data_IF_402820192971
#
_entry.id   IF_402820192971
#
_cell.length_a   1.000
_cell.length_b   1.000
_cell.length_c   1.000
_cell.angle_alpha   90.00
_cell.angle_beta   90.00
_cell.angle_gamma   90.00
#
_symmetry.space_group_name_H-M   'P 1'
#
loop_
_entity.id
_entity.type
_entity.pdbx_description
1 polymer ?
#
# COMPACT_ATOMS: atom_id res chain seq x y z
N UNK A 1 27.83 -8.43 54.84
CA UNK A 1 26.05 -7.97 54.44
C UNK A 1 26.00 -6.75 53.15
N UNK A 2 25.96 -7.77 52.23
CA UNK A 2 25.90 -6.45 50.90
C UNK A 2 24.30 -5.78 50.77
N UNK A 3 24.18 -5.16 50.42
CA UNK A 3 22.83 -4.27 50.22
C UNK A 3 22.42 -4.54 48.67
N UNK A 4 21.17 -4.82 48.74
CA UNK A 4 20.98 -5.48 47.45
C UNK A 4 20.14 -4.14 46.72
N UNK A 5 20.99 -3.68 45.43
CA UNK A 5 19.90 -2.19 44.34
C UNK A 5 18.76 -2.89 44.13
N UNK A 6 17.57 -2.47 44.74
CA UNK A 6 16.27 -2.46 43.88
C UNK A 6 16.21 -1.81 42.36
N UNK A 7 16.40 -2.25 41.10
CA UNK A 7 16.27 -1.95 40.40
C UNK A 7 14.84 -2.47 40.19
N UNK A 8 14.14 -0.63 39.48
CA UNK A 8 12.62 -0.71 39.23
C UNK A 8 12.76 -1.50 37.80
N UNK A 9 11.37 -2.50 38.00
CA UNK A 9 10.97 -2.90 37.08
C UNK A 9 9.49 -1.98 36.38
N UNK A 10 9.83 -1.72 35.20
CA UNK A 10 8.45 -0.69 35.24
C UNK A 10 8.93 -0.09 33.35
N UNK A 11 8.55 -0.79 32.51
CA UNK A 11 7.94 -0.62 31.23
C UNK A 11 7.80 -1.57 30.15
N UNK A 12 7.19 -2.84 30.74
CA UNK A 12 6.64 -3.94 29.85
C UNK A 12 6.90 -2.98 28.14
N UNK A 13 7.71 -3.59 27.46
CA UNK A 13 7.56 -3.37 25.82
C UNK A 13 5.94 -4.48 25.90
N UNK A 14 5.14 -3.28 25.36
CA UNK A 14 4.05 -4.23 24.66
C UNK A 14 4.60 -4.62 23.30
N UNK A 15 4.54 -5.96 23.69
CA UNK A 15 4.87 -6.53 22.20
C UNK A 15 3.60 -6.57 20.92
N UNK A 16 3.31 -5.37 20.56
CA UNK A 16 2.17 -5.48 19.55
C UNK A 16 2.34 -6.75 18.52
N UNK A 17 0.79 -7.32 18.48
CA UNK A 17 1.63 -8.62 17.68
C UNK A 17 1.05 -7.58 16.20
N UNK A 18 2.20 -7.32 15.42
CA UNK A 18 1.60 -6.60 14.26
C UNK A 18 0.88 -7.23 13.27
N UNK A 19 -0.30 -7.07 12.54
CA UNK A 19 -0.50 -7.81 11.66
C UNK A 19 0.32 -7.84 10.17
N UNK A 20 0.17 -8.81 9.79
CA UNK A 20 1.40 -9.50 8.64
C UNK A 20 0.20 -9.37 7.04
N UNK A 21 0.44 -8.42 6.22
CA UNK A 21 -0.15 -8.13 5.04
C UNK A 21 0.90 -8.59 4.16
N UNK A 22 -0.07 -9.01 2.75
CA UNK A 22 1.26 -9.31 1.66
C UNK A 22 0.17 -9.01 0.55
N UNK A 23 0.56 -8.31 -0.83
CA UNK A 23 0.11 -7.74 -1.80
C UNK A 23 0.72 -8.67 -3.42
N UNK A 24 0.04 -8.74 -3.60
CA UNK A 24 0.14 -9.77 -5.37
C UNK A 24 -0.70 -9.03 -6.25
N UNK A 25 0.02 -9.14 -7.56
CA UNK A 25 -0.71 -8.41 -8.42
C UNK A 25 -1.26 -9.31 -9.61
N UNK A 26 -2.37 -9.27 -10.52
CA UNK A 26 -2.28 -9.76 -11.70
C UNK A 26 -2.55 -9.04 -12.93
N UNK A 27 -2.91 -9.07 -14.39
CA UNK A 27 -3.45 -8.13 -15.26
C UNK A 27 -4.22 -8.96 -15.61
N UNK A 28 -5.74 -7.88 -15.68
CA UNK A 28 -6.50 -8.21 -16.04
C UNK A 28 -7.30 -9.71 -16.62
N UNK A 29 -6.38 -9.97 -17.52
CA UNK A 29 -6.20 -11.02 -18.84
C UNK A 29 -5.29 -12.06 -18.56
N UNK A 30 -4.65 -11.67 -17.77
CA UNK A 30 -2.87 -12.56 -17.75
C UNK A 30 -2.11 -11.98 -18.94
N UNK A 31 -2.77 -10.85 -19.75
CA UNK A 31 -1.43 -10.50 -20.98
C UNK A 31 -0.80 -9.68 -19.91
N UNK A 32 0.80 -9.87 -20.41
CA UNK A 32 1.79 -9.67 -20.18
C UNK A 32 2.32 -8.12 -21.91
N UNK A 33 1.35 -7.90 -22.30
CA UNK A 33 1.68 -6.77 -23.55
C UNK A 33 1.12 -5.65 -22.98
N UNK A 34 1.66 -4.46 -22.98
CA UNK A 34 1.65 -3.26 -22.89
C UNK A 34 1.49 -2.59 -24.54
N UNK A 35 0.17 -1.85 -24.48
CA UNK A 35 -0.20 -1.44 -25.80
C UNK A 35 -0.17 -0.02 -25.84
N UNK A 36 0.25 0.61 -27.11
CA UNK A 36 -0.57 2.04 -27.51
C UNK A 36 -1.69 2.56 -28.08
N UNK A 37 -2.30 2.94 -27.24
CA UNK A 37 -3.71 3.11 -27.90
C UNK A 37 -3.49 4.54 -28.20
N UNK A 38 -3.89 4.75 -29.91
CA UNK A 38 -3.79 6.17 -29.97
C UNK A 38 -2.52 7.27 -29.72
N UNK A 39 -1.14 6.54 -29.26
CA UNK A 39 -0.29 7.59 -28.96
C UNK A 39 -0.27 7.16 -27.34
N UNK A 40 -1.29 6.38 -26.49
CA UNK A 40 -1.39 6.72 -25.16
C UNK A 40 -1.25 5.46 -25.10
N UNK A 41 -0.20 5.02 -23.87
CA UNK A 41 0.02 3.84 -22.22
C UNK A 41 -1.02 3.67 -21.34
N UNK A 42 -1.66 2.37 -21.79
CA UNK A 42 -2.79 2.54 -20.15
C UNK A 42 -2.40 0.79 -20.45
N UNK A 43 -2.81 0.24 -18.89
CA UNK A 43 -2.85 -0.96 -18.97
C UNK A 43 -3.55 -1.25 -17.25
N UNK A 44 -4.42 -1.65 -16.82
CA UNK A 44 -5.18 -2.08 -15.94
C UNK A 44 -4.67 -3.55 -14.99
N UNK A 45 -3.77 -3.21 -14.04
CA UNK A 45 -3.72 -4.35 -12.83
C UNK A 45 -4.58 -4.72 -11.84
N UNK A 46 -5.02 -5.52 -11.39
CA UNK A 46 -5.33 -5.81 -10.20
C UNK A 46 -4.41 -6.48 -9.16
N UNK A 47 -5.04 -5.68 -8.02
CA UNK A 47 -4.20 -6.07 -6.84
C UNK A 47 -4.93 -6.97 -5.75
N UNK A 48 -4.42 -7.94 -4.76
CA UNK A 48 -5.12 -8.95 -3.92
C UNK A 48 -4.36 -8.58 -2.83
N UNK A 49 -5.40 -7.95 -1.87
CA UNK A 49 -4.48 -7.64 -0.12
C UNK A 49 -5.04 -8.58 0.72
N UNK A 50 -3.59 -9.77 1.11
CA UNK A 50 -4.80 -10.90 1.62
C UNK A 50 -3.50 -10.47 3.44
N UNK A 51 -4.48 -10.80 4.58
CA UNK A 51 -4.45 -10.84 6.00
C UNK A 51 -3.73 -11.93 6.67
N UNK A 52 -2.63 -12.28 7.02
CA UNK A 52 -2.32 -13.49 7.26
C UNK A 52 -2.49 -14.11 8.87
N UNK A 53 -2.73 -12.37 9.26
CA UNK A 53 -2.74 -12.87 10.75
C UNK A 53 -1.56 -11.97 11.27
N UNK A 54 -1.24 -12.53 12.62
CA UNK A 54 0.26 -12.10 13.42
C UNK A 54 1.17 -12.95 13.80
N UNK A 55 2.39 -12.67 13.87
CA UNK A 55 3.52 -13.95 14.13
C UNK A 55 3.16 -14.55 15.01
N UNK A 56 2.84 -15.88 14.95
CA UNK A 56 2.32 -16.64 15.65
C UNK A 56 3.20 -17.66 17.17
N UNK A 57 4.78 -16.93 17.00
CA UNK A 57 5.86 -17.45 18.23
C UNK A 57 4.79 -17.56 19.71
N UNK A 58 3.81 -16.90 19.70
CA UNK A 58 3.02 -16.38 21.12
C UNK A 58 1.50 -16.67 21.25
N UNK A 59 1.69 -17.93 20.71
CA UNK A 59 0.11 -18.39 20.27
C UNK A 59 -0.95 -17.41 20.45
N UNK A 60 -1.36 -16.12 20.19
CA UNK A 60 -2.38 -15.49 20.12
C UNK A 60 -3.24 -15.61 18.74
N UNK A 61 -4.57 -16.15 18.82
CA UNK A 61 -5.00 -16.62 17.22
C UNK A 61 -5.65 -15.07 17.26
N UNK A 62 -4.92 -14.50 15.83
CA UNK A 62 -5.10 -13.16 15.26
C UNK A 62 -7.33 -13.14 14.73
N UNK A 63 -7.33 -11.51 15.52
CA UNK A 63 -8.78 -11.15 14.74
C UNK A 63 -8.79 -11.00 13.78
N UNK A 64 -10.15 -10.32 13.75
CA UNK A 64 -10.14 -9.77 12.76
C UNK A 64 -9.55 -8.22 12.50
N UNK A 65 -9.08 -7.66 11.27
CA UNK A 65 -8.47 -6.28 11.23
C UNK A 65 -9.18 -5.90 10.39
N UNK A 66 -9.01 -3.91 10.83
CA UNK A 66 -9.55 -3.13 10.06
C UNK A 66 -8.68 -1.95 10.22
N UNK A 67 -8.82 -1.54 8.41
CA UNK A 67 -7.51 -1.12 8.49
C UNK A 67 -7.73 0.13 7.33
N UNK A 68 -6.79 1.25 7.16
CA UNK A 68 -7.11 2.05 6.14
C UNK A 68 -6.51 1.78 4.89
N UNK A 69 -7.13 1.94 3.90
CA UNK A 69 -6.76 1.55 2.38
C UNK A 69 -5.92 2.18 1.47
N UNK A 70 -5.73 3.19 1.60
CA UNK A 70 -5.80 4.60 0.92
C UNK A 70 -3.62 4.24 0.31
N UNK A 71 -2.76 3.47 0.88
CA UNK A 71 -1.66 2.84 0.38
C UNK A 71 -1.61 1.91 -0.41
N UNK A 72 -2.57 1.16 -0.86
CA UNK A 72 -2.80 0.55 -2.01
C UNK A 72 -3.85 1.71 -3.25
N UNK A 73 -3.87 2.68 -2.58
CA UNK A 73 -4.19 3.86 -4.27
C UNK A 73 -3.38 4.46 -4.49
N UNK A 74 -2.48 4.76 -3.67
CA UNK A 74 -1.38 5.76 -3.89
C UNK A 74 -0.48 5.73 -4.84
N UNK A 75 -0.22 5.98 -6.17
CA UNK A 75 0.93 6.00 -7.22
C UNK A 75 1.97 5.66 -6.50
N UNK A 76 2.16 6.08 -5.60
CA UNK A 76 3.50 6.93 -5.68
C UNK A 76 3.96 5.54 -4.65
N UNK A 77 3.11 4.36 -3.75
CA UNK A 77 3.71 3.23 -3.36
C UNK A 77 4.35 2.45 -4.99
N UNK A 78 3.98 2.42 -5.86
CA UNK A 78 4.06 1.83 -7.28
C UNK A 78 5.66 1.83 -7.52
N UNK A 79 6.26 1.31 -8.27
CA UNK A 79 7.12 1.34 -8.98
C UNK A 79 7.07 0.62 -10.76
N UNK A 80 7.45 1.64 -11.76
CA UNK A 80 7.75 0.99 -13.24
C UNK A 80 9.38 1.20 -13.73
N UNK A 81 10.15 0.34 -13.80
CA UNK A 81 11.37 0.19 -14.11
C UNK A 81 11.35 -0.20 -15.59
N UNK A 82 12.43 0.46 -16.46
CA UNK A 82 12.68 0.09 -18.24
C UNK A 82 13.75 -0.61 -17.82
N UNK A 83 13.90 -1.83 -18.66
CA UNK A 83 15.11 -2.12 -19.08
C UNK A 83 15.81 -1.41 -20.37
N UNK A 84 17.23 -1.26 -19.71
CA UNK A 84 17.55 -0.37 -20.95
C UNK A 84 18.38 -1.69 -22.08
N UNK A 85 17.94 -1.31 -23.43
CA UNK A 85 18.34 -2.32 -24.59
C UNK A 85 20.52 -1.71 -24.82
N UNK A 86 20.87 -2.84 -25.12
CA UNK A 86 22.09 -3.17 -25.51
C UNK A 86 23.20 -2.62 -24.61
N UNK A 87 22.75 -2.57 -23.40
CA UNK A 87 23.49 -2.61 -22.30
C UNK A 87 23.29 -3.97 -21.27
N UNK A 88 24.13 -4.45 -19.72
CA UNK A 88 24.42 -5.39 -19.24
C UNK A 88 22.97 -6.03 -18.59
N UNK A 89 21.56 -5.72 -19.08
CA UNK A 89 20.13 -6.14 -18.33
C UNK A 89 19.80 -5.21 -17.34
N UNK A 90 20.92 -4.06 -17.42
CA UNK A 90 20.26 -2.75 -16.46
C UNK A 90 18.71 -2.26 -16.58
N UNK A 91 18.41 -1.93 -15.17
CA UNK A 91 16.50 -1.61 -14.62
C UNK A 91 17.03 -0.22 -14.66
N UNK A 92 16.33 0.86 -15.15
CA UNK A 92 15.89 2.16 -14.63
C UNK A 92 14.72 2.83 -14.79
N UNK A 93 14.40 3.33 -13.38
CA UNK A 93 13.11 4.09 -12.87
C UNK A 93 12.33 4.68 -13.86
N UNK A 94 11.20 4.52 -14.61
CA UNK A 94 10.14 5.58 -15.18
C UNK A 94 9.96 6.96 -14.28
N UNK A 95 10.31 7.71 -14.81
CA UNK A 95 9.99 9.03 -14.21
C UNK A 95 8.26 9.06 -13.67
N UNK A 96 8.01 9.76 -12.50
CA UNK A 96 6.44 9.95 -12.32
C UNK A 96 6.27 11.42 -13.88
N UNK A 97 5.81 11.40 -14.43
CA UNK A 97 4.96 13.06 -14.51
C UNK A 97 5.31 14.06 -13.94
N UNK A 98 5.00 15.30 -14.51
CA UNK A 98 4.70 16.56 -13.71
C UNK A 98 3.57 16.43 -12.73
N UNK A 99 3.88 15.42 -11.43
CA UNK A 99 2.90 15.54 -10.44
C UNK A 99 2.50 17.13 -9.73
N UNK A 100 1.47 18.08 -10.42
CA UNK A 100 1.38 19.01 -9.58
C UNK A 100 0.09 18.27 -8.53
N UNK A 101 0.67 18.42 -7.06
CA UNK A 101 -0.73 18.31 -6.36
C UNK A 101 -1.20 19.36 -6.66
N UNK A 102 -2.28 19.72 -7.02
CA UNK A 102 -3.02 21.27 -7.02
C UNK A 102 -3.64 21.76 -5.86
N UNK A 103 -3.46 22.52 -5.66
CA UNK A 103 -3.87 23.62 -4.72
C UNK A 103 -4.90 22.97 -3.55
N UNK A 104 -4.84 22.63 -2.43
CA UNK A 104 -5.30 21.96 -1.68
C UNK A 104 -5.68 22.29 -0.70
N UNK A 105 -7.32 22.03 0.03
CA UNK A 105 -7.90 22.57 1.41
C UNK A 105 -7.39 21.54 2.61
N UNK A 106 -6.34 21.80 2.94
CA UNK A 106 -5.73 21.02 4.55
C UNK A 106 -6.56 21.03 5.35
N UNK A 107 -7.49 21.18 5.15
CA UNK A 107 -8.58 20.88 6.52
C UNK A 107 -9.08 19.92 6.76
N UNK A 108 -8.60 19.27 8.13
CA UNK A 108 -8.81 18.12 8.69
C UNK A 108 -10.48 17.40 8.45
N UNK A 109 -10.76 16.13 7.98
CA UNK A 109 -11.86 15.40 7.80
C UNK A 109 -12.19 14.67 8.76
N UNK A 110 -13.20 14.75 8.99
CA UNK A 110 -13.62 13.10 10.08
C UNK A 110 -14.48 12.52 9.08
N UNK A 111 -13.77 11.01 9.22
CA UNK A 111 -14.26 10.20 8.30
C UNK A 111 -14.95 8.84 9.46
N UNK A 112 -16.09 8.30 9.36
CA UNK A 112 -16.52 7.11 10.15
C UNK A 112 -16.22 5.87 9.20
N UNK A 113 -15.32 5.46 10.09
CA UNK A 113 -14.77 3.97 9.73
C UNK A 113 -15.67 2.91 9.29
N UNK A 114 -17.07 3.02 9.85
CA UNK A 114 -18.05 1.87 9.66
C UNK A 114 -18.74 2.02 8.08
N UNK A 115 -18.29 3.81 7.59
CA UNK A 115 -18.98 3.76 6.69
C UNK A 115 -18.38 4.22 5.17
N UNK A 116 -17.29 4.81 5.37
CA UNK A 116 -15.87 4.55 4.69
C UNK A 116 -15.98 3.39 3.85
N UNK A 117 -15.58 3.80 2.18
CA UNK A 117 -15.02 2.82 1.28
C UNK A 117 -13.44 3.07 1.11
N UNK A 118 -13.02 3.65 2.38
CA UNK A 118 -11.52 3.56 2.51
C UNK A 118 -11.01 2.75 3.36
N UNK A 119 -11.87 1.77 4.52
CA UNK A 119 -11.29 1.21 5.39
C UNK A 119 -12.18 -0.10 4.62
N UNK A 120 -11.42 -1.17 5.19
CA UNK A 120 -11.55 -2.72 5.22
C UNK A 120 -11.44 -3.44 6.26
N UNK A 121 -12.73 -4.80 6.51
CA UNK A 121 -12.15 -5.52 7.23
C UNK A 121 -11.45 -6.75 6.48
N UNK A 122 -10.57 -7.35 7.33
CA UNK A 122 -10.24 -8.79 7.10
C UNK A 122 -9.87 -9.46 8.24
N UNK A 123 -10.47 -10.96 8.02
CA UNK A 123 -10.25 -12.01 9.15
C UNK A 123 -8.95 -12.88 8.56
N UNK A 124 -8.25 -13.61 9.03
CA UNK A 124 -6.97 -13.74 9.10
C UNK A 124 -7.12 -15.18 7.86
N UNK A 125 -6.65 -15.04 7.03
CA UNK A 125 -6.55 -15.78 5.59
C UNK A 125 -7.49 -15.13 4.10
N UNK A 126 -7.86 -14.07 4.71
CA UNK A 126 -9.41 -13.34 3.76
C UNK A 126 -8.09 -12.39 2.84
N UNK A 127 -8.96 -12.18 2.24
CA UNK A 127 -8.03 -11.11 0.82
C UNK A 127 -9.13 -10.03 0.46
N UNK A 128 -8.61 -8.66 0.60
CA UNK A 128 -9.49 -7.76 -0.57
C UNK A 128 -8.72 -7.63 -1.66
N UNK A 129 -9.40 -6.88 -2.99
CA UNK A 129 -9.12 -6.40 -4.25
C UNK A 129 -9.43 -5.51 -5.09
N UNK A 130 -8.26 -4.54 -5.45
CA UNK A 130 -8.82 -3.57 -5.89
C UNK A 130 -8.02 -3.37 -7.05
N UNK A 131 -8.18 -2.43 -7.93
CA UNK A 131 -7.57 -2.18 -8.99
C UNK A 131 -6.41 -0.89 -9.35
N UNK A 132 -5.45 -1.00 -10.02
CA UNK A 132 -4.91 0.12 -10.26
C UNK A 132 -4.22 0.51 -12.32
N UNK A 133 -4.32 1.57 -12.26
CA UNK A 133 -4.21 1.81 -13.78
C UNK A 133 -2.89 2.22 -13.93
N UNK A 134 -2.13 1.61 -14.75
CA UNK A 134 -0.77 2.32 -15.26
C UNK A 134 -1.18 3.07 -16.24
N UNK A 135 -1.21 4.42 -16.38
CA UNK A 135 -1.13 5.30 -17.28
C UNK A 135 0.07 6.10 -18.05
N UNK A 136 0.28 6.89 -19.06
CA UNK A 136 1.29 7.47 -19.42
C UNK A 136 1.23 9.42 -18.75
N UNK A 137 -0.18 9.81 -18.05
CA UNK A 137 -0.58 10.39 -17.41
C UNK A 137 0.41 10.57 -16.27
N UNK A 138 0.74 9.15 -15.41
CA UNK A 138 1.72 9.12 -14.32
C UNK A 138 2.59 8.80 -14.33
N UNK A 139 2.89 7.90 -15.57
CA UNK A 139 4.21 7.92 -15.50
C UNK A 139 4.99 7.78 -17.27
N UNK A 140 5.99 8.83 -17.00
CA UNK A 140 6.45 9.14 -18.08
C UNK A 140 7.60 7.96 -18.89
N UNK A 141 6.74 7.94 -20.35
CA UNK A 141 7.20 6.90 -21.45
C UNK A 141 8.05 7.74 -22.48
N UNK A 142 9.00 7.13 -22.65
CA UNK A 142 9.84 7.97 -23.67
C UNK A 142 9.47 8.05 -24.85
N UNK A 143 9.52 9.00 -25.77
CA UNK A 143 9.37 8.89 -26.51
C UNK A 143 9.80 7.93 -27.90
N UNK A 144 11.19 7.65 -27.69
CA UNK A 144 11.70 7.05 -28.63
C UNK A 144 11.57 5.01 -28.33
N UNK A 145 10.31 4.89 -27.36
CA UNK A 145 10.44 3.52 -26.81
C UNK A 145 10.28 2.40 -28.02
N UNK A 146 10.83 1.76 -28.14
CA UNK A 146 11.00 0.39 -29.21
C UNK A 146 9.94 -0.41 -28.92
N UNK A 147 9.27 -1.07 -29.91
CA UNK A 147 8.34 -2.30 -30.13
C UNK A 147 9.35 -3.38 -29.53
N UNK A 148 8.98 -4.15 -28.25
CA UNK A 148 9.77 -5.28 -27.73
C UNK A 148 10.48 -4.52 -26.42
N UNK A 149 10.21 -3.37 -25.90
CA UNK A 149 11.07 -2.55 -24.77
C UNK A 149 10.03 -3.53 -23.48
N UNK A 150 10.97 -3.99 -22.28
CA UNK A 150 10.40 -4.83 -21.14
C UNK A 150 10.15 -3.80 -19.85
N UNK A 151 9.66 -3.81 -19.15
CA UNK A 151 9.21 -2.60 -18.21
C UNK A 151 8.84 -4.17 -17.12
N UNK A 152 9.25 -3.27 -15.68
CA UNK A 152 9.09 -4.20 -14.55
C UNK A 152 7.85 -3.09 -13.72
N UNK A 153 6.56 -3.70 -13.38
CA UNK A 153 6.12 -2.69 -12.71
C UNK A 153 5.81 -3.99 -11.45
N UNK A 154 5.50 -3.10 -10.22
CA UNK A 154 5.12 -3.59 -8.76
C UNK A 154 4.76 -2.77 -7.64
N UNK A 155 3.99 -3.05 -6.65
CA UNK A 155 4.01 -2.40 -5.62
C UNK A 155 5.28 -2.42 -4.71
N UNK A 156 5.61 -1.50 -4.41
CA UNK A 156 7.25 -1.41 -3.92
C UNK A 156 7.32 -1.64 -2.21
N UNK A 157 6.06 -1.73 -1.95
CA UNK A 157 5.62 -1.70 0.20
C UNK A 157 5.40 -0.15 -0.16
N UNK A 158 4.50 0.04 1.29
CA UNK A 158 3.94 0.65 1.94
C UNK A 158 3.79 0.49 3.58
N UNK A 159 3.60 1.62 4.41
CA UNK A 159 3.12 1.62 5.38
C UNK A 159 2.14 2.09 5.92
N UNK A 160 0.81 1.29 6.55
CA UNK A 160 -0.37 1.21 6.95
C UNK A 160 -0.21 2.32 8.20
N UNK A 161 -0.59 3.30 8.16
CA UNK A 161 -0.95 4.53 9.28
C UNK A 161 -1.68 4.06 10.52
N UNK A 162 -2.97 3.36 10.18
CA UNK A 162 -4.43 3.06 10.91
C UNK A 162 -4.91 1.70 10.64
N UNK A 163 -4.93 1.14 11.93
CA UNK A 163 -5.56 -0.21 12.06
C UNK A 163 -5.90 -0.27 13.19
N UNK A 164 -7.24 -1.07 13.49
CA UNK A 164 -7.27 -1.57 14.62
C UNK A 164 -7.90 -3.32 14.79
N UNK A 165 -7.94 -3.93 15.93
CA UNK A 165 -8.83 -5.00 15.84
C UNK A 165 -10.11 -4.89 16.49
N UNK A 166 -10.81 -5.79 15.19
CA UNK A 166 -12.26 -5.77 14.88
C UNK A 166 -12.71 -5.82 13.89
N UNK A 167 -14.32 -5.42 13.50
CA UNK A 167 -14.91 -5.51 12.51
C UNK A 167 -15.45 -3.86 12.37
N UNK A 168 -15.58 -3.83 11.24
CA UNK A 168 -15.98 -2.78 10.69
C UNK A 168 -17.18 -2.21 11.22
N UNK A 169 -18.71 -3.13 10.86
CA UNK A 169 -20.21 -3.06 11.70
C UNK A 169 -19.98 -3.49 13.05
N UNK A 170 -18.87 -3.95 13.53
CA UNK A 170 -18.72 -4.26 15.60
C UNK A 170 -18.21 -3.31 16.06
N UNK A 171 -17.12 -3.83 16.44
CA UNK A 171 -16.26 -2.94 17.18
C UNK A 171 -15.84 -1.45 16.73
N UNK A 172 -16.13 -0.67 15.21
CA UNK A 172 -15.55 -0.05 14.61
C UNK A 172 -16.91 0.96 14.45
N UNK A 173 -18.14 0.21 14.86
CA UNK A 173 -19.35 0.71 13.89
C UNK A 173 -19.61 2.37 14.26
N UNK A 174 -19.23 2.81 15.08
CA UNK A 174 -19.21 4.33 15.96
C UNK A 174 -17.92 5.03 16.31
N UNK A 175 -16.90 4.22 15.11
CA UNK A 175 -15.61 5.37 15.17
C UNK A 175 -15.31 5.60 14.38
N UNK A 176 -15.22 6.98 14.85
CA UNK A 176 -14.59 8.37 13.64
C UNK A 176 -13.30 8.62 13.96
N UNK A 177 -12.64 8.82 12.88
CA UNK A 177 -11.38 9.15 12.78
C UNK A 177 -10.95 10.82 12.01
N UNK A 178 -10.23 11.32 12.48
CA UNK A 178 -9.55 12.77 11.90
C UNK A 178 -8.49 12.46 10.87
N UNK A 179 -8.48 12.31 9.76
CA UNK A 179 -7.79 12.78 8.47
C UNK A 179 -7.45 13.67 8.20
N UNK A 180 -6.03 13.85 7.64
CA UNK A 180 -5.83 14.79 7.40
C UNK A 180 -4.84 14.41 6.07
N UNK A 181 -4.98 15.43 4.80
CA UNK A 181 -4.56 14.37 3.51
C UNK A 181 -5.58 14.54 2.55
N UNK A 182 -4.85 14.65 1.66
CA UNK A 182 -5.09 14.41 -0.18
C UNK A 182 -5.74 13.20 -0.22
N UNK A 183 -6.93 12.67 -1.66
CA UNK A 183 -6.53 11.14 -1.67
C UNK A 183 -5.07 10.91 -2.39
N UNK A 184 -4.63 9.48 -2.16
CA UNK A 184 -3.49 9.46 -3.13
C UNK A 184 -2.26 10.09 -2.92
N UNK A 185 -2.47 10.77 -1.68
CA UNK A 185 -0.93 11.36 -1.54
C UNK A 185 -0.03 10.97 -0.15
N UNK A 186 1.13 11.40 -0.47
CA UNK A 186 2.33 10.91 1.08
C UNK A 186 2.56 12.00 1.91
N UNK A 187 1.72 12.76 1.78
CA UNK A 187 1.35 13.91 3.22
C UNK A 187 0.01 13.63 4.14
N UNK A 188 -0.73 12.54 3.53
CA UNK A 188 -1.94 12.42 4.21
C UNK A 188 -1.62 11.15 5.48
N UNK A 189 -2.36 11.91 6.44
CA UNK A 189 -1.88 10.57 7.28
C UNK A 189 -3.31 11.04 8.96
N UNK A 190 -3.48 10.26 10.11
CA UNK A 190 -4.44 10.56 11.22
C UNK A 190 -3.70 11.60 11.81
N UNK A 191 -4.33 12.64 12.34
CA UNK A 191 -4.45 13.46 12.86
C UNK A 191 -4.90 12.91 14.60
N UNK A 192 -6.18 11.92 14.59
CA UNK A 192 -6.33 11.57 16.59
C UNK A 192 -5.27 10.70 16.55
N UNK A 193 -4.94 10.50 18.18
CA UNK A 193 -3.95 10.23 18.65
C UNK A 193 -3.11 8.75 18.37
N UNK A 194 -2.12 9.22 17.34
CA UNK A 194 -1.03 8.39 17.07
C UNK A 194 -1.33 7.25 16.84
N UNK A 195 -2.81 6.56 16.10
CA UNK A 195 -3.01 5.08 15.94
C UNK A 195 -3.44 4.35 17.26
N UNK A 196 -3.69 4.95 18.46
CA UNK A 196 -3.88 4.87 20.11
C UNK A 196 -2.74 3.76 20.53
N UNK A 197 -1.62 4.40 19.81
CA UNK A 197 -0.24 3.74 20.27
C UNK A 197 0.07 3.03 19.53
N UNK A 198 -0.40 2.27 18.79
CA UNK A 198 -0.08 0.99 18.08
C UNK A 198 1.17 1.09 16.94
N UNK A 199 1.54 0.23 16.84
CA UNK A 199 2.89 0.37 15.64
C UNK A 199 2.53 0.49 14.10
N UNK A 200 2.96 0.89 13.39
CA UNK A 200 2.70 0.58 11.93
C UNK A 200 2.45 -0.66 11.23
N UNK A 201 1.79 -0.78 9.97
CA UNK A 201 1.71 -2.13 9.56
C UNK A 201 3.04 -1.70 8.32
N UNK A 202 4.17 -2.47 8.46
CA UNK A 202 5.32 -2.56 7.14
C UNK A 202 4.06 -3.58 6.09
N UNK A 203 3.63 -3.00 5.01
CA UNK A 203 3.38 -4.15 3.77
C UNK A 203 4.49 -4.60 2.97
N UNK A 204 5.13 -5.40 2.53
CA UNK A 204 6.47 -5.74 1.81
C UNK A 204 5.84 -5.40 0.41
N UNK A 205 7.19 -5.08 -0.49
CA UNK A 205 6.42 -5.24 -2.10
C UNK A 205 5.99 -6.68 -2.44
N UNK A 206 5.40 -6.01 -3.65
CA UNK A 206 4.76 -7.40 -3.90
C UNK A 206 5.87 -8.10 -5.12
N UNK A 207 5.67 -8.81 -5.67
CA UNK A 207 6.31 -9.91 -6.89
C UNK A 207 6.29 -8.95 -8.22
N UNK A 208 7.50 -8.78 -8.89
CA UNK A 208 7.62 -8.13 -10.24
C UNK A 208 6.31 -8.60 -11.60
N UNK A 209 5.90 -7.85 -11.90
CA UNK A 209 5.44 -8.36 -12.97
C UNK A 209 6.75 -7.75 -14.45
N UNK A 210 7.09 -8.36 -15.26
CA UNK A 210 7.07 -8.05 -16.58
C UNK A 210 6.10 -7.74 -17.51
N UNK A 211 6.42 -6.27 -18.26
CA UNK A 211 5.71 -6.07 -19.52
C UNK A 211 6.72 -5.73 -20.58
N UNK A 212 6.30 -6.46 -21.38
CA UNK A 212 6.67 -6.30 -23.02
C UNK A 212 5.58 -5.20 -23.92
N UNK A 213 6.47 -4.02 -24.22
CA UNK A 213 5.61 -2.93 -25.20
C UNK A 213 5.03 -3.82 -26.46
N UNK A 214 4.25 -3.68 -26.65
CA UNK A 214 3.22 -4.02 -28.65
C UNK A 214 3.18 -2.77 -29.03
N UNK A 215 3.00 -3.20 -30.14
CA UNK A 215 2.34 -1.78 -31.39
C UNK A 215 1.16 -2.46 -31.53
#
# INVERSE_FOLDING_TARGET
>A
MRSQSQISEGKGSIRHNVPILSVSFETENGSRELKRENGDISMEFRYKVTYHGVDTTNSTTAGPLTFFTNVFRDVLNYQLDRRVQGSSGQWIPCRYGDYCPGFVNDQPSKIHVAQSEDFVCLHPSESWEGSFTLDDELWEFPDHLRTGAIFRFAFKGATIEWWDWGTKDGTHADTVVTFRGYGQSTRSGFTDDNNGGRPLIFVPSSSEIELVLID
#
